data_IF_067937169789
#
_entry.id   IF_067937169789
#
_cell.length_a   1.000
_cell.length_b   1.000
_cell.length_c   1.000
_cell.angle_alpha   90.00
_cell.angle_beta   90.00
_cell.angle_gamma   90.00
#
_symmetry.space_group_name_H-M   'P 1'
#
loop_
_entity.id
_entity.type
_entity.pdbx_description
1 polymer ?
#
# COMPACT_ATOMS: atom_id res chain seq x y z
N UNK A 1 2.25 14.40 -10.75
CA UNK A 1 2.95 13.02 -10.19
C UNK A 1 2.17 11.67 -10.59
N UNK A 2 1.81 10.78 -10.78
CA UNK A 2 1.05 9.79 -11.21
C UNK A 2 1.46 8.70 -10.12
N UNK A 3 0.31 8.69 -9.05
CA UNK A 3 1.14 7.44 -7.88
C UNK A 3 0.33 6.35 -7.94
N UNK A 4 -0.37 6.00 -8.80
CA UNK A 4 -0.80 4.67 -9.35
C UNK A 4 -0.34 4.07 -10.63
N UNK A 5 0.75 4.84 -11.10
CA UNK A 5 2.04 4.39 -11.80
C UNK A 5 2.48 2.26 -11.50
N UNK A 6 1.88 1.69 -12.54
CA UNK A 6 2.46 -0.01 -12.48
C UNK A 6 3.84 -0.24 -13.17
N UNK A 7 4.28 -0.98 -12.38
CA UNK A 7 5.42 -2.02 -12.96
C UNK A 7 4.80 -3.12 -13.44
N UNK A 8 5.69 -4.01 -14.12
CA UNK A 8 5.67 -5.53 -14.81
C UNK A 8 4.70 -6.26 -13.92
N UNK A 9 4.44 -6.24 -12.28
CA UNK A 9 3.86 -7.28 -11.57
C UNK A 9 2.67 -6.39 -10.91
N UNK A 10 2.46 -5.28 -11.80
CA UNK A 10 1.31 -4.49 -11.86
C UNK A 10 1.11 -3.87 -10.66
N UNK A 11 2.41 -3.43 -9.67
CA UNK A 11 2.64 -3.24 -8.18
C UNK A 11 2.82 -1.37 -8.92
N UNK A 12 2.10 -0.91 -7.77
CA UNK A 12 2.32 0.90 -7.50
C UNK A 12 3.35 0.92 -6.26
N UNK A 13 3.88 2.43 -6.25
CA UNK A 13 4.67 3.24 -5.55
C UNK A 13 3.96 2.70 -4.08
N UNK A 14 3.00 2.30 -4.10
CA UNK A 14 2.83 2.01 -2.58
C UNK A 14 2.61 0.64 -2.26
N UNK A 15 2.94 -0.21 -2.66
CA UNK A 15 2.60 -1.61 -2.81
C UNK A 15 4.40 -1.85 -2.60
N UNK A 16 5.52 -1.00 -2.93
CA UNK A 16 6.96 -0.67 -2.78
C UNK A 16 7.04 -0.26 -1.71
N UNK A 17 6.11 1.06 -1.36
CA UNK A 17 6.79 1.53 0.29
C UNK A 17 6.31 0.56 0.98
N UNK A 18 5.02 0.09 1.65
CA UNK A 18 4.72 -0.89 1.97
C UNK A 18 5.51 -2.28 2.07
N UNK A 19 6.33 -2.85 1.30
CA UNK A 19 7.27 -3.90 1.37
C UNK A 19 8.19 -3.67 2.20
N UNK A 20 8.73 -2.67 1.68
CA UNK A 20 9.88 -2.21 2.54
C UNK A 20 9.69 -1.66 3.57
N UNK A 21 8.46 -1.27 4.35
CA UNK A 21 8.44 -0.41 5.87
C UNK A 21 8.21 0.80 5.75
N UNK A 22 8.53 1.44 4.61
CA UNK A 22 8.92 3.28 4.21
C UNK A 22 7.57 3.64 5.17
N UNK A 23 7.59 3.98 6.32
CA UNK A 23 6.00 4.16 7.27
C UNK A 23 5.95 6.21 6.61
N UNK A 24 7.11 7.27 6.18
CA UNK A 24 6.67 8.46 5.61
C UNK A 24 6.53 8.25 4.30
N UNK A 25 6.69 7.50 3.72
CA UNK A 25 6.42 7.15 2.67
C UNK A 25 5.09 6.84 2.37
N UNK A 26 4.93 6.04 2.87
CA UNK A 26 3.06 5.42 2.50
C UNK A 26 2.25 6.34 2.97
N UNK A 27 2.66 7.16 3.85
CA UNK A 27 1.87 8.27 4.20
C UNK A 27 1.95 9.65 3.28
N UNK A 28 2.72 10.19 2.84
CA UNK A 28 2.63 10.63 1.46
C UNK A 28 2.14 10.22 0.68
N UNK A 29 2.07 8.96 0.11
CA UNK A 29 1.13 8.35 -0.76
C UNK A 29 -0.57 8.16 -0.25
N UNK A 30 -0.58 8.22 0.79
CA UNK A 30 -2.34 7.96 1.17
C UNK A 30 -2.93 8.87 1.42
N UNK A 31 -1.99 10.31 1.39
CA UNK A 31 -2.74 11.37 1.83
C UNK A 31 -2.70 12.40 0.45
N UNK A 32 -2.93 11.31 -0.65
CA UNK A 32 -2.64 12.10 -2.09
C UNK A 32 -3.80 11.93 -2.07
N UNK A 33 -4.97 13.00 -3.32
CA UNK A 33 -5.74 12.93 -3.38
C UNK A 33 -6.19 12.13 -4.58
N UNK A 34 -6.65 11.12 -4.74
CA UNK A 34 -7.64 9.93 -5.39
C UNK A 34 -6.44 8.94 -5.42
N UNK A 35 -5.64 8.47 -4.39
CA UNK A 35 -4.57 7.71 -4.14
C UNK A 35 -5.74 6.20 -3.39
N UNK A 36 -5.41 4.78 -4.27
CA UNK A 36 -6.12 3.92 -3.99
C UNK A 36 -5.28 3.00 -2.85
N UNK A 37 -5.82 2.81 -1.76
CA UNK A 37 -5.38 1.88 -0.90
C UNK A 37 -5.37 0.47 -0.74
N UNK A 38 -6.21 0.39 -1.74
CA UNK A 38 -6.88 -1.15 -2.07
C UNK A 38 -6.38 -1.52 -3.21
N UNK A 39 -5.07 -0.89 -3.98
CA UNK A 39 -4.52 -1.52 -4.81
C UNK A 39 -4.78 -3.13 -5.04
N UNK A 40 -4.39 -4.05 -5.79
CA UNK A 40 -4.07 -4.93 -5.95
C UNK A 40 -2.44 -4.98 -6.93
N UNK A 41 -1.80 -6.15 -6.57
CA UNK A 41 -0.46 -6.81 -7.44
C UNK A 41 -1.32 -7.77 -8.44
N UNK A 42 0.35 -8.09 -9.15
CA UNK A 42 -0.65 -9.25 -10.38
C UNK A 42 -0.87 -10.42 -9.46
N UNK A 43 -0.54 -10.48 -8.02
CA UNK A 43 -0.62 -11.91 -7.43
C UNK A 43 -1.94 -11.76 -6.38
N UNK A 44 -2.52 -10.66 -6.64
CA UNK A 44 -3.62 -10.56 -5.66
C UNK A 44 -3.62 -10.02 -4.20
N UNK A 45 -2.27 -9.41 -4.05
CA UNK A 45 -1.39 -8.46 -3.06
C UNK A 45 -1.84 -7.24 -2.79
N UNK A 46 -2.81 -6.76 -2.19
CA UNK A 46 -2.21 -4.99 -1.62
C UNK A 46 -1.23 -4.78 -0.49
N UNK A 47 -0.91 -3.62 -0.46
CA UNK A 47 -0.04 -3.09 0.54
C UNK A 47 -0.08 -3.41 1.57
N UNK A 48 -1.46 -3.63 2.20
CA UNK A 48 -1.41 -4.17 3.43
C UNK A 48 -0.85 -5.39 3.61
N UNK A 49 -1.41 -6.13 2.90
CA UNK A 49 -0.56 -7.90 3.14
C UNK A 49 0.72 -8.10 2.66
N UNK A 50 1.51 -7.11 1.91
CA UNK A 50 2.95 -6.93 1.89
C UNK A 50 3.87 -6.48 3.44
N UNK A 51 3.10 -5.29 3.89
CA UNK A 51 3.24 -5.10 4.95
C UNK A 51 2.97 -5.95 6.13
N UNK A 52 2.26 -6.77 6.54
CA UNK A 52 1.85 -7.23 7.13
C UNK A 52 2.57 -8.82 6.96
N UNK A 53 2.99 -8.91 5.69
CA UNK A 53 3.50 -10.26 5.05
C UNK A 53 4.83 -10.09 5.64
N UNK A 54 5.64 -8.88 6.02
CA UNK A 54 7.10 -8.42 6.51
C UNK A 54 7.36 -7.91 7.56
N UNK A 55 6.23 -8.06 8.63
CA UNK A 55 6.02 -6.88 9.93
C UNK A 55 6.56 -5.79 10.25
N UNK A 56 6.20 -5.19 8.56
CA UNK A 56 6.32 -3.87 9.23
C UNK A 56 5.05 -3.44 9.88
N UNK A 57 4.81 -3.27 11.18
CA UNK A 57 3.77 -2.85 12.07
C UNK A 57 3.50 -1.23 12.02
N UNK A 58 4.52 -0.38 11.82
CA UNK A 58 4.55 0.88 11.54
C UNK A 58 3.49 1.48 10.35
N UNK A 59 3.83 0.14 8.96
CA UNK A 59 2.90 0.49 7.96
C UNK A 59 1.45 -0.20 7.73
N UNK A 60 1.26 -0.74 8.74
CA UNK A 60 -0.11 -1.86 9.02
C UNK A 60 -0.56 -0.73 9.96
N UNK A 61 -0.01 -0.28 11.14
CA UNK A 61 -1.06 0.62 11.71
C UNK A 61 -1.43 1.82 11.01
N UNK A 62 -0.51 2.75 10.23
CA UNK A 62 -0.62 3.73 9.48
C UNK A 62 -1.62 3.51 8.30
N UNK A 63 -1.73 2.29 7.40
CA UNK A 63 -2.54 1.80 6.68
C UNK A 63 -4.54 1.52 7.58
N UNK A 64 -4.24 0.09 8.44
CA UNK A 64 -5.63 0.21 9.16
C UNK A 64 -6.05 2.04 9.84
N UNK A 65 -5.30 2.48 10.00
CA UNK A 65 -5.85 4.10 10.64
C UNK A 65 -6.34 5.13 8.89
N UNK A 66 -6.39 4.25 8.08
CA UNK A 66 -7.01 5.04 6.59
C UNK A 66 -8.64 4.47 6.86
N UNK A 67 -9.15 4.86 6.60
CA UNK A 67 -10.68 4.98 6.71
C UNK A 67 -11.19 3.61 5.31
N UNK A 68 -10.37 4.25 4.23
CA UNK A 68 -10.93 3.37 3.25
C UNK A 68 -10.14 2.34 2.88
N UNK A 69 -9.17 1.76 3.98
CA UNK A 69 -8.36 0.57 3.79
C UNK A 69 -9.42 -0.51 4.12
N UNK A 70 -9.80 -1.35 3.11
CA UNK A 70 -10.67 -2.91 3.38
C UNK A 70 -9.53 -4.15 3.73
N UNK A 71 -9.82 -4.64 5.03
CA UNK A 71 -8.96 -5.58 5.07
C UNK A 71 -9.35 -7.00 4.55
N UNK A 72 -10.23 -6.78 3.59
CA UNK A 72 -10.54 -8.20 3.35
C UNK A 72 -10.48 -8.56 1.65
N UNK A 73 -9.78 -7.31 1.01
CA UNK A 73 -9.33 -7.15 -0.05
C UNK A 73 -7.95 -7.88 -0.74
N UNK A 74 -8.05 -9.14 -1.37
CA UNK A 74 -7.17 -10.00 -1.51
C UNK A 74 -6.99 -10.49 -2.92
#
# INVERSE_FOLDING_TARGET
>A
VDTEARNMNSRTPLHIAAEIGRVEIVRLLIEKEGANVNVIDAKKKTPLYLAARRLHTGVVGLLLADERTDVNVL
#
